data_IF_214134750758
#
_entry.id   IF_214134750758
#
_cell.length_a   1.000
_cell.length_b   1.000
_cell.length_c   1.000
_cell.angle_alpha   90.00
_cell.angle_beta   90.00
_cell.angle_gamma   90.00
#
_symmetry.space_group_name_H-M   'P 1'
#
loop_
_entity.id
_entity.type
_entity.pdbx_description
1 polymer ?
#
# COMPACT_ATOMS: atom_id res chain seq x y z
N UNK A 1 -64.94 -88.08 -42.51
CA UNK A 1 -64.24 -87.13 -43.57
C UNK A 1 -64.50 -85.46 -42.87
N UNK A 2 -65.87 -84.79 -43.07
CA UNK A 2 -66.17 -83.85 -42.29
C UNK A 2 -65.30 -83.22 -41.14
N UNK A 3 -65.54 -84.37 -39.66
CA UNK A 3 -64.50 -83.96 -38.67
C UNK A 3 -63.45 -83.25 -38.91
N UNK A 4 -62.52 -84.18 -39.76
CA UNK A 4 -60.99 -83.90 -39.94
C UNK A 4 -60.71 -82.64 -40.65
N UNK A 5 -62.19 -82.19 -41.45
CA UNK A 5 -61.71 -80.79 -42.13
C UNK A 5 -61.94 -79.66 -41.36
N UNK A 6 -62.95 -80.45 -40.43
CA UNK A 6 -63.33 -78.93 -39.82
C UNK A 6 -62.28 -78.54 -38.45
N UNK A 7 -61.37 -79.80 -37.68
CA UNK A 7 -60.57 -80.22 -37.03
C UNK A 7 -59.36 -79.11 -37.76
N UNK A 8 -58.51 -79.27 -38.96
CA UNK A 8 -57.72 -78.39 -40.03
C UNK A 8 -57.86 -77.54 -39.95
N UNK A 9 -59.68 -77.00 -40.22
CA UNK A 9 -60.09 -75.09 -40.31
C UNK A 9 -59.50 -74.76 -38.96
N UNK A 10 -60.05 -75.36 -37.68
CA UNK A 10 -59.73 -74.36 -36.33
C UNK A 10 -58.41 -74.73 -36.08
N UNK A 11 -57.74 -75.47 -36.13
CA UNK A 11 -56.02 -75.55 -36.53
C UNK A 11 -55.38 -74.38 -37.04
N UNK A 12 -55.50 -74.13 -38.52
CA UNK A 12 -55.27 -72.87 -39.40
C UNK A 12 -55.61 -71.68 -38.74
N UNK A 13 -56.82 -71.71 -38.23
CA UNK A 13 -57.57 -70.56 -37.40
C UNK A 13 -56.70 -70.17 -35.94
N UNK A 14 -56.08 -71.40 -35.17
CA UNK A 14 -55.42 -71.09 -34.21
C UNK A 14 -53.86 -70.73 -34.38
N UNK A 15 -53.44 -71.37 -35.58
CA UNK A 15 -52.45 -70.72 -36.04
C UNK A 15 -52.05 -69.60 -36.22
N UNK A 16 -53.03 -68.94 -37.41
CA UNK A 16 -53.06 -67.32 -37.91
C UNK A 16 -53.19 -66.95 -36.12
N UNK A 17 -54.29 -66.98 -35.66
CA UNK A 17 -54.33 -66.23 -34.35
C UNK A 17 -52.96 -65.81 -33.48
N UNK A 18 -52.55 -67.21 -33.38
CA UNK A 18 -51.02 -67.22 -32.53
C UNK A 18 -50.05 -66.29 -33.18
N UNK A 19 -49.96 -66.25 -34.82
CA UNK A 19 -48.86 -65.86 -35.14
C UNK A 19 -49.17 -64.05 -35.54
N UNK A 20 -50.79 -63.66 -35.31
CA UNK A 20 -51.30 -62.27 -35.13
C UNK A 20 -50.45 -61.93 -34.02
N UNK A 21 -50.96 -63.03 -32.68
CA UNK A 21 -50.56 -62.46 -31.54
C UNK A 21 -49.14 -61.90 -31.27
N UNK A 22 -48.30 -62.88 -31.72
CA UNK A 22 -46.83 -62.65 -31.73
C UNK A 22 -46.48 -61.62 -32.38
N UNK A 23 -47.05 -61.26 -33.80
CA UNK A 23 -46.84 -60.18 -34.24
C UNK A 23 -47.06 -58.93 -33.93
N UNK A 24 -48.38 -59.03 -32.70
CA UNK A 24 -48.27 -57.72 -32.17
C UNK A 24 -47.76 -57.20 -30.91
N UNK A 25 -47.26 -58.32 -30.02
CA UNK A 25 -46.70 -58.45 -29.56
C UNK A 25 -45.16 -57.99 -29.82
N UNK A 26 -44.70 -58.35 -30.96
CA UNK A 26 -43.11 -57.88 -31.36
C UNK A 26 -43.23 -56.63 -31.90
N UNK A 27 -44.29 -56.35 -32.86
CA UNK A 27 -44.82 -54.27 -32.94
C UNK A 27 -44.76 -53.66 -31.70
N UNK A 28 -45.08 -54.09 -30.58
CA UNK A 28 -45.47 -53.60 -29.42
C UNK A 28 -43.91 -53.11 -28.78
N UNK A 29 -43.58 -54.67 -28.69
CA UNK A 29 -42.17 -54.41 -28.46
C UNK A 29 -41.00 -53.43 -29.10
N UNK A 30 -40.99 -53.59 -30.74
CA UNK A 30 -39.99 -52.70 -31.26
C UNK A 30 -40.27 -51.16 -31.05
N UNK A 31 -41.61 -51.15 -31.04
CA UNK A 31 -42.16 -49.55 -30.74
C UNK A 31 -41.69 -48.92 -29.04
N UNK A 32 -41.75 -50.00 -28.04
CA UNK A 32 -40.89 -49.80 -27.03
C UNK A 32 -39.56 -49.63 -27.18
N UNK A 33 -39.11 -50.09 -27.88
CA UNK A 33 -37.54 -50.07 -27.94
C UNK A 33 -37.39 -48.84 -28.90
N UNK A 34 -37.94 -48.53 -29.79
CA UNK A 34 -37.32 -47.07 -30.54
C UNK A 34 -37.59 -46.07 -29.74
N UNK A 35 -38.64 -46.22 -28.81
CA UNK A 35 -38.88 -44.68 -27.74
C UNK A 35 -37.20 -44.69 -26.92
N UNK A 36 -37.51 -46.09 -26.19
CA UNK A 36 -36.12 -46.15 -25.25
C UNK A 36 -34.56 -45.39 -26.05
N UNK A 37 -34.52 -46.15 -27.28
CA UNK A 37 -33.08 -45.72 -28.00
C UNK A 37 -33.26 -44.10 -28.17
N UNK A 38 -34.36 -43.60 -28.86
CA UNK A 38 -34.73 -42.63 -28.77
C UNK A 38 -34.29 -41.08 -27.39
N UNK A 39 -34.84 -41.95 -26.88
CA UNK A 39 -35.06 -41.57 -25.29
C UNK A 39 -33.04 -41.18 -24.53
N UNK A 40 -32.72 -42.53 -24.83
CA UNK A 40 -31.26 -42.13 -24.78
C UNK A 40 -30.66 -41.74 -25.77
N UNK A 41 -30.61 -42.16 -26.51
CA UNK A 41 -30.07 -40.21 -27.60
C UNK A 41 -30.22 -39.10 -27.51
N UNK A 42 -31.47 -38.82 -27.00
CA UNK A 42 -31.61 -37.55 -26.05
C UNK A 42 -30.85 -37.13 -25.11
N UNK A 43 -30.83 -37.97 -23.96
CA UNK A 43 -29.49 -37.99 -23.23
C UNK A 43 -28.24 -38.34 -23.37
N UNK A 44 -28.11 -38.99 -24.28
CA UNK A 44 -26.63 -38.68 -24.66
C UNK A 44 -26.32 -37.43 -25.14
N UNK A 45 -26.73 -36.80 -26.31
CA UNK A 45 -26.40 -35.58 -26.75
C UNK A 45 -26.52 -34.35 -25.58
N UNK A 46 -27.69 -34.44 -24.64
CA UNK A 46 -27.46 -33.54 -23.36
C UNK A 46 -26.10 -33.59 -22.56
N UNK A 47 -25.87 -35.16 -22.40
CA UNK A 47 -24.43 -35.01 -21.84
C UNK A 47 -23.11 -34.61 -22.49
N UNK A 48 -23.25 -35.26 -23.97
CA UNK A 48 -22.20 -34.31 -24.98
C UNK A 48 -22.07 -32.92 -25.00
N UNK A 49 -23.34 -32.18 -24.83
CA UNK A 49 -23.29 -30.36 -24.46
C UNK A 49 -22.63 -30.54 -23.05
N UNK A 50 -23.46 -30.94 -21.96
CA UNK A 50 -22.67 -30.66 -21.05
C UNK A 50 -21.26 -30.73 -20.15
N UNK A 51 -20.55 -31.59 -20.80
CA UNK A 51 -19.24 -32.26 -21.14
C UNK A 51 -18.36 -31.13 -22.08
N UNK A 52 -19.27 -30.54 -22.83
CA UNK A 52 -18.13 -29.55 -23.81
C UNK A 52 -18.42 -28.18 -23.03
N UNK A 53 -19.41 -28.05 -22.44
CA UNK A 53 -19.60 -26.65 -21.63
C UNK A 53 -18.27 -26.83 -20.05
N UNK A 54 -18.54 -27.58 -19.70
CA UNK A 54 -17.30 -28.28 -18.54
C UNK A 54 -16.08 -28.07 -19.24
N UNK A 55 -15.74 -28.30 -20.53
CA UNK A 55 -14.65 -28.59 -20.80
C UNK A 55 -14.13 -26.56 -21.29
N UNK A 56 -14.94 -25.78 -21.72
CA UNK A 56 -14.77 -24.61 -21.76
C UNK A 56 -15.10 -23.69 -20.30
N UNK A 57 -15.70 -23.96 -19.23
CA UNK A 57 -15.37 -23.51 -17.77
C UNK A 57 -14.17 -24.25 -17.42
N UNK A 58 -13.40 -25.22 -17.65
CA UNK A 58 -12.54 -25.45 -16.92
C UNK A 58 -11.35 -25.19 -17.67
N UNK A 59 -11.52 -24.67 -19.06
CA UNK A 59 -10.41 -23.80 -19.58
C UNK A 59 -10.40 -22.27 -19.10
N UNK A 60 -11.56 -21.48 -19.16
CA UNK A 60 -11.43 -20.11 -18.50
C UNK A 60 -11.17 -20.37 -16.90
N UNK A 61 -11.44 -21.38 -15.85
CA UNK A 61 -10.88 -21.27 -14.84
C UNK A 61 -9.28 -21.07 -14.91
N UNK A 62 -9.06 -22.16 -16.01
CA UNK A 62 -7.57 -21.97 -16.14
C UNK A 62 -6.40 -21.31 -16.18
N UNK A 63 -7.10 -20.21 -17.40
CA UNK A 63 -6.47 -18.96 -18.10
C UNK A 63 -6.68 -18.08 -16.46
N UNK A 64 -7.82 -17.92 -15.79
CA UNK A 64 -7.85 -17.10 -14.99
C UNK A 64 -7.04 -17.42 -13.35
N UNK A 65 -6.88 -18.81 -13.28
CA UNK A 65 -5.97 -18.80 -12.39
C UNK A 65 -4.25 -18.87 -12.86
N UNK A 66 -4.25 -18.90 -14.05
CA UNK A 66 -3.07 -18.22 -14.72
C UNK A 66 -2.54 -16.70 -14.27
N UNK A 67 -3.44 -15.85 -14.35
CA UNK A 67 -4.24 -15.02 -14.39
C UNK A 67 -3.79 -14.10 -13.26
N UNK A 68 -4.26 -14.49 -12.14
CA UNK A 68 -3.96 -14.51 -10.92
C UNK A 68 -2.83 -15.09 -10.58
N UNK A 69 -2.27 -16.15 -10.50
CA UNK A 69 -0.81 -16.58 -10.14
C UNK A 69 0.69 -15.54 -11.17
N UNK A 70 -0.08 -14.58 -12.25
CA UNK A 70 1.52 -13.89 -12.53
C UNK A 70 0.96 -12.48 -11.57
N UNK A 71 -0.47 -11.95 -11.56
CA UNK A 71 -0.63 -11.24 -10.45
C UNK A 71 0.08 -11.26 -9.09
N UNK A 72 0.31 -12.17 -8.54
CA UNK A 72 0.32 -12.43 -7.09
C UNK A 72 1.86 -12.48 -7.49
N UNK A 73 2.93 -13.35 -8.61
CA UNK A 73 4.26 -12.74 -9.06
C UNK A 73 4.49 -11.62 -8.74
N UNK A 74 3.77 -10.47 -9.36
CA UNK A 74 3.99 -9.34 -9.83
C UNK A 74 3.62 -8.93 -8.42
N UNK A 75 2.64 -8.63 -7.10
CA UNK A 75 2.56 -8.29 -6.35
C UNK A 75 4.06 -8.69 -5.78
N UNK A 76 4.19 -9.42 -5.36
CA UNK A 76 5.43 -10.51 -4.54
C UNK A 76 6.85 -9.70 -4.96
N UNK A 77 6.89 -9.52 -6.10
CA UNK A 77 8.03 -8.94 -6.91
C UNK A 77 8.20 -7.05 -6.74
N UNK A 78 7.07 -6.95 -6.24
CA UNK A 78 6.84 -5.12 -5.92
C UNK A 78 7.08 -4.87 -3.93
N UNK A 79 6.53 -5.96 -3.26
CA UNK A 79 6.91 -6.42 -2.14
C UNK A 79 8.19 -6.11 -1.91
N UNK A 80 9.04 -7.21 -2.46
CA UNK A 80 10.53 -7.42 -2.55
C UNK A 80 11.09 -5.78 -2.75
N UNK A 81 11.35 -5.40 -3.74
CA UNK A 81 11.49 -3.75 -3.76
C UNK A 81 11.02 -3.16 -3.19
N UNK A 82 10.06 -3.00 -2.29
CA UNK A 82 9.67 -1.96 -1.11
C UNK A 82 10.39 -2.06 -0.10
N UNK A 83 10.41 -3.75 0.21
CA UNK A 83 11.54 -3.89 1.46
C UNK A 83 12.70 -4.01 0.82
N UNK A 84 13.11 -3.84 -0.01
CA UNK A 84 14.87 -3.76 -0.25
C UNK A 84 14.97 -2.00 0.16
N UNK A 85 14.06 -0.81 -0.22
CA UNK A 85 14.08 0.84 -0.50
C UNK A 85 14.06 0.51 1.18
N UNK A 86 12.96 -0.02 1.48
CA UNK A 86 12.75 0.22 3.33
C UNK A 86 14.69 0.15 3.70
N UNK A 87 14.97 -1.20 3.57
CA UNK A 87 16.29 -1.97 4.22
C UNK A 87 17.06 -0.53 3.73
N UNK A 88 17.42 -0.06 3.07
CA UNK A 88 18.27 1.41 2.37
C UNK A 88 18.00 1.87 3.01
N UNK A 89 16.43 2.52 3.74
CA UNK A 89 16.37 4.23 4.29
C UNK A 89 16.85 3.59 5.59
N UNK A 90 16.31 2.57 6.33
CA UNK A 90 16.84 2.47 7.51
C UNK A 90 18.16 2.21 7.56
N UNK A 91 18.92 1.94 7.03
CA UNK A 91 20.48 1.91 7.09
C UNK A 91 20.52 3.61 6.84
N UNK A 92 20.44 4.29 5.92
CA UNK A 92 20.67 5.60 5.92
C UNK A 92 20.38 6.17 7.32
N UNK A 93 19.21 5.74 7.49
CA UNK A 93 18.45 6.62 8.85
C UNK A 93 19.10 6.29 10.32
N UNK A 94 20.34 4.75 10.31
CA UNK A 94 21.12 4.99 11.49
C UNK A 94 21.78 5.76 10.85
N UNK A 95 22.74 6.10 10.04
CA UNK A 95 23.68 7.13 10.09
C UNK A 95 23.56 8.02 10.36
N UNK A 96 22.18 8.50 10.16
CA UNK A 96 21.78 10.31 10.30
C UNK A 96 21.46 9.90 12.31
N UNK A 97 21.13 9.65 13.28
CA UNK A 97 20.80 8.80 14.18
C UNK A 97 21.70 9.04 14.91
N UNK A 98 23.10 8.44 14.16
CA UNK A 98 24.50 8.01 14.77
C UNK A 98 25.48 9.93 14.74
N UNK A 99 24.86 10.78 13.16
CA UNK A 99 25.31 12.29 13.64
C UNK A 99 24.60 12.87 14.69
N UNK A 100 23.58 12.79 14.63
CA UNK A 100 22.62 13.29 15.56
C UNK A 100 23.40 13.51 16.75
N UNK A 101 23.56 11.70 17.49
CA UNK A 101 24.31 11.68 18.75
C UNK A 101 26.04 12.33 19.09
N UNK A 102 26.56 12.33 17.59
CA UNK A 102 27.52 12.99 17.80
C UNK A 102 27.26 14.46 18.18
N UNK A 103 26.41 15.47 17.42
CA UNK A 103 26.20 16.67 17.37
C UNK A 103 25.76 17.36 19.18
N UNK A 104 24.98 15.82 19.45
CA UNK A 104 24.41 15.92 20.97
C UNK A 104 25.39 16.13 21.97
N UNK A 105 27.10 14.90 22.03
CA UNK A 105 27.95 14.87 22.49
C UNK A 105 28.62 16.48 22.57
N UNK A 106 28.90 16.93 21.40
CA UNK A 106 29.81 18.24 20.96
C UNK A 106 28.96 19.73 21.79
N UNK A 107 27.46 19.48 21.47
CA UNK A 107 26.63 20.19 22.11
C UNK A 107 26.90 20.83 23.74
N UNK A 108 26.52 19.18 24.29
CA UNK A 108 26.71 19.11 25.70
C UNK A 108 28.14 19.27 26.25
N UNK A 109 29.13 19.09 25.99
CA UNK A 109 30.79 19.10 25.82
C UNK A 109 31.12 20.72 25.89
N UNK A 110 30.15 21.74 24.63
CA UNK A 110 30.34 22.78 24.50
C UNK A 110 29.41 23.87 25.85
N UNK A 111 28.84 23.45 26.41
CA UNK A 111 27.97 23.89 27.67
C UNK A 111 28.47 23.64 28.55
N UNK A 112 28.86 22.50 28.60
CA UNK A 112 30.35 22.62 30.02
C UNK A 112 31.25 23.64 29.84
N UNK A 113 32.07 23.50 28.91
CA UNK A 113 33.45 24.79 28.30
C UNK A 113 32.90 26.07 28.60
N UNK A 114 31.38 26.56 28.53
CA UNK A 114 31.05 27.74 28.95
C UNK A 114 31.13 28.13 30.19
N UNK A 115 30.35 27.38 30.75
CA UNK A 115 30.15 27.32 32.67
C UNK A 115 31.15 27.47 33.27
N UNK A 116 32.43 26.59 32.92
CA UNK A 116 33.20 26.21 33.79
C UNK A 116 34.07 27.80 33.15
N UNK A 117 33.86 28.45 32.33
CA UNK A 117 34.88 30.02 32.06
C UNK A 117 33.57 30.64 32.78
N UNK A 118 32.28 30.66 32.32
CA UNK A 118 31.54 31.86 33.29
C UNK A 118 31.72 31.82 34.66
N UNK A 119 31.82 30.31 35.38
CA UNK A 119 32.25 30.53 37.25
C UNK A 119 33.70 31.07 37.22
N UNK A 120 34.95 30.87 36.15
CA UNK A 120 35.79 31.15 36.56
C UNK A 120 36.02 32.99 36.44
N UNK A 121 35.18 33.34 35.42
CA UNK A 121 35.21 34.56 35.29
C UNK A 121 34.66 35.49 36.44
N UNK A 122 33.79 35.11 37.12
CA UNK A 122 33.14 35.54 38.45
C UNK A 122 33.82 35.80 39.24
N UNK A 123 34.65 34.49 40.08
CA UNK A 123 36.00 34.43 40.73
C UNK A 123 37.12 35.91 40.24
N UNK A 124 36.68 35.90 39.32
CA UNK A 124 38.30 37.38 39.16
C UNK A 124 38.03 38.87 38.88
N UNK A 125 36.02 38.80 38.67
CA UNK A 125 35.90 39.97 39.04
C UNK A 125 35.61 40.70 40.30
N UNK A 126 36.22 39.72 41.49
CA UNK A 126 36.49 40.35 42.54
C UNK A 126 38.00 40.86 42.93
N UNK A 127 39.08 40.88 42.09
CA UNK A 127 40.32 40.85 42.39
C UNK A 127 40.44 42.86 41.39
N UNK A 128 40.24 44.01 41.86
CA UNK A 128 40.63 45.23 41.34
C UNK A 128 42.08 45.39 40.66
N UNK A 129 42.56 44.57 40.01
CA UNK A 129 43.62 44.67 39.35
C UNK A 129 43.45 44.75 37.76
N UNK A 130 44.57 45.41 36.86
CA UNK A 130 44.39 45.92 35.83
C UNK A 130 44.64 44.62 34.97
N UNK A 131 45.52 43.55 35.32
CA UNK A 131 45.46 42.75 34.46
C UNK A 131 44.72 41.60 34.72
N UNK A 132 43.53 41.70 35.88
CA UNK A 132 42.21 40.81 36.24
C UNK A 132 41.38 40.89 34.68
N UNK A 133 41.33 42.51 35.02
CA UNK A 133 40.54 42.99 34.05
C UNK A 133 40.88 42.76 32.03
N UNK A 134 42.25 42.86 32.20
CA UNK A 134 42.89 41.98 31.11
C UNK A 134 42.14 40.76 31.05
N UNK A 135 42.46 40.01 31.38
CA UNK A 135 42.33 38.14 31.34
C UNK A 135 40.68 37.83 31.46
N UNK A 136 39.98 39.27 32.18
CA UNK A 136 38.63 39.02 31.81
C UNK A 136 37.91 38.98 30.82
N UNK A 137 38.78 40.33 29.73
CA UNK A 137 38.40 40.37 28.44
C UNK A 137 38.32 39.49 27.81
N UNK A 138 39.89 38.68 27.88
CA UNK A 138 39.70 37.24 26.97
C UNK A 138 39.43 36.74 27.06
N UNK A 139 38.15 35.99 28.69
CA UNK A 139 37.53 35.17 28.87
C UNK A 139 36.42 35.50 28.09
N UNK A 140 35.93 35.96 28.22
CA UNK A 140 34.39 36.78 27.69
C UNK A 140 34.66 37.01 26.30
N UNK A 141 35.71 37.18 24.99
CA UNK A 141 35.79 37.37 23.75
C UNK A 141 35.72 35.41 23.49
N UNK A 142 36.64 34.63 24.51
CA UNK A 142 36.71 33.18 24.39
C UNK A 142 35.10 32.84 24.69
N UNK A 143 34.47 33.12 25.50
CA UNK A 143 33.04 33.04 25.46
C UNK A 143 32.08 33.22 24.86
N UNK A 144 32.11 34.02 23.65
CA UNK A 144 31.23 34.57 22.99
C UNK A 144 31.54 33.84 22.05
N UNK A 145 32.72 33.53 21.42
CA UNK A 145 33.24 32.46 19.82
C UNK A 145 32.82 31.24 20.43
N UNK A 146 32.71 30.59 21.57
CA UNK A 146 31.93 28.96 21.93
C UNK A 146 30.38 29.47 21.73
N UNK A 147 29.98 30.64 22.28
CA UNK A 147 28.35 30.51 22.02
C UNK A 147 27.64 30.93 20.81
N UNK A 148 28.67 31.52 19.98
CA UNK A 148 28.77 31.36 18.23
C UNK A 148 28.54 29.56 17.31
N UNK A 149 29.98 29.51 18.03
CA UNK A 149 29.89 27.92 17.36
C UNK A 149 28.77 26.81 18.01
N UNK A 150 28.45 27.23 19.20
CA UNK A 150 26.99 26.57 19.86
C UNK A 150 25.82 26.62 19.24
N UNK A 151 25.35 27.72 18.72
CA UNK A 151 24.42 28.35 17.85
C UNK A 151 24.52 27.66 16.87
N UNK A 152 25.91 27.72 16.10
CA UNK A 152 26.26 27.48 14.58
C UNK A 152 25.80 25.68 14.78
N UNK A 153 26.07 25.02 15.86
CA UNK A 153 25.86 23.26 16.13
C UNK A 153 24.54 23.20 16.50
N UNK A 154 23.89 24.15 17.36
CA UNK A 154 22.46 23.95 17.55
C UNK A 154 21.63 23.56 16.07
N UNK A 155 22.01 24.76 15.03
CA UNK A 155 21.13 25.01 14.25
C UNK A 155 21.36 23.99 13.61
N UNK A 156 22.48 23.34 13.00
CA UNK A 156 22.83 21.75 12.07
C UNK A 156 22.37 20.53 13.16
N UNK A 157 22.45 20.40 14.33
CA UNK A 157 21.87 19.57 15.09
C UNK A 157 20.34 19.52 14.77
N UNK A 158 19.32 20.61 14.56
CA UNK A 158 17.65 20.56 14.57
C UNK A 158 17.87 20.64 13.22
N UNK A 159 18.68 20.67 11.41
CA UNK A 159 18.36 21.00 10.37
C UNK A 159 18.23 18.65 10.22
N UNK A 160 19.22 18.09 10.71
CA UNK A 160 19.77 16.88 10.77
C UNK A 160 18.20 16.31 11.44
N UNK A 161 17.81 16.39 12.61
CA UNK A 161 16.78 15.49 13.51
C UNK A 161 15.28 16.58 12.49
N UNK A 162 15.00 17.21 12.16
CA UNK A 162 14.71 17.75 11.34
C UNK A 162 14.13 16.75 9.76
N UNK A 163 15.50 16.38 8.90
CA UNK A 163 15.62 15.47 7.57
C UNK A 163 15.40 14.32 9.04
N UNK A 164 15.39 13.58 9.73
CA UNK A 164 15.71 12.38 9.76
C UNK A 164 13.87 11.81 10.23
N UNK A 165 13.37 13.26 10.93
CA UNK A 165 11.73 12.94 11.02
C UNK A 165 11.24 12.62 9.84
N UNK A 166 11.31 13.50 8.71
CA UNK A 166 10.83 13.60 7.69
C UNK A 166 11.13 12.15 6.96
N UNK A 167 12.25 11.77 6.99
CA UNK A 167 12.26 10.30 6.10
C UNK A 167 11.76 9.43 6.85
N UNK A 168 11.56 9.04 8.13
CA UNK A 168 10.33 8.74 9.01
C UNK A 168 8.90 8.58 8.27
N UNK A 169 8.44 9.85 7.95
CA UNK A 169 7.24 10.62 7.47
C UNK A 169 7.01 9.76 6.19
N UNK A 170 7.85 9.47 5.20
CA UNK A 170 7.95 9.33 3.99
C UNK A 170 8.02 7.62 3.76
N UNK A 171 8.86 7.16 4.57
CA UNK A 171 8.86 5.81 4.89
C UNK A 171 7.44 5.11 5.52
N UNK A 172 6.63 5.78 5.99
CA UNK A 172 5.67 5.54 7.11
C UNK A 172 4.30 5.42 5.85
N UNK A 173 4.24 6.77 4.90
CA UNK A 173 3.37 7.14 3.93
C UNK A 173 3.36 5.72 2.98
N UNK A 174 4.93 5.68 2.75
CA UNK A 174 4.39 4.14 1.69
C UNK A 174 4.29 3.10 1.96
N UNK A 175 4.44 2.78 3.19
CA UNK A 175 4.15 1.29 4.34
C UNK A 175 2.37 2.13 4.31
N UNK A 176 1.77 2.65 3.95
CA UNK A 176 0.51 3.28 4.49
C UNK A 176 -0.28 2.94 5.76
N UNK A 177 1.07 3.58 6.32
CA UNK A 177 0.86 3.62 8.33
C UNK A 177 0.93 5.65 8.01
N UNK A 178 -0.43 5.90 7.42
CA UNK A 178 -0.60 7.56 7.45
C UNK A 178 -0.92 7.91 9.23
N UNK A 179 -1.00 7.76 9.75
CA UNK A 179 -0.93 8.11 11.19
C UNK A 179 0.39 8.43 11.62
N UNK A 180 0.85 7.69 11.29
CA UNK A 180 2.46 7.75 12.05
C UNK A 180 3.18 8.53 10.78
N UNK A 181 2.96 8.45 10.34
CA UNK A 181 3.52 9.31 8.86
C UNK A 181 3.05 10.67 9.44
N UNK A 182 1.85 11.38 9.63
CA UNK A 182 1.50 12.49 10.11
C UNK A 182 2.38 12.93 10.93
N UNK A 183 2.65 12.44 12.53
CA UNK A 183 2.97 12.52 13.68
C UNK A 183 4.77 12.61 13.17
N UNK A 184 5.27 11.53 12.64
CA UNK A 184 6.56 12.53 12.34
C UNK A 184 6.78 13.30 11.25
N UNK A 185 5.71 13.65 10.76
CA UNK A 185 5.60 15.01 9.74
C UNK A 185 6.03 15.95 10.26
N UNK A 186 5.24 16.52 11.10
CA UNK A 186 4.57 17.22 12.84
C UNK A 186 5.66 17.54 13.29
N UNK A 187 6.35 16.51 13.46
CA UNK A 187 7.70 16.77 14.65
C UNK A 187 8.62 17.36 13.80
N UNK A 188 8.49 16.89 12.63
CA UNK A 188 9.92 17.26 11.42
C UNK A 188 9.37 19.02 11.06
N UNK A 189 8.11 19.50 10.62
CA UNK A 189 7.63 20.87 10.86
C UNK A 189 8.10 21.79 12.38
N UNK A 190 7.61 21.22 13.65
CA UNK A 190 8.24 21.75 14.20
C UNK A 190 9.96 22.24 14.59
N UNK A 191 10.95 21.56 13.88
CA UNK A 191 12.27 21.83 13.97
C UNK A 191 12.41 22.47 12.31
N UNK A 192 11.90 22.18 11.22
CA UNK A 192 11.75 23.23 10.32
C UNK A 192 10.08 23.78 9.27
N UNK A 193 9.68 24.10 10.25
CA UNK A 193 8.45 25.05 9.39
C UNK A 193 8.24 25.38 8.40
N UNK A 194 9.33 25.73 7.68
CA UNK A 194 8.81 26.40 5.81
C UNK A 194 9.63 25.06 5.33
N UNK A 195 9.53 24.36 5.29
CA UNK A 195 9.46 22.81 4.39
C UNK A 195 8.70 22.56 3.51
N UNK A 196 8.69 23.04 2.36
CA UNK A 196 7.49 22.67 1.49
C UNK A 196 7.24 21.36 0.97
N UNK A 197 8.30 20.44 1.35
CA UNK A 197 7.92 19.06 0.77
C UNK A 197 7.25 18.53 1.66
N UNK A 198 7.90 18.76 2.99
CA UNK A 198 6.52 17.98 4.16
C UNK A 198 4.96 19.12 4.30
N UNK A 199 5.08 20.11 4.60
CA UNK A 199 3.37 20.36 3.64
C UNK A 199 2.76 19.90 2.64
N UNK A 200 3.42 19.48 1.11
CA UNK A 200 2.46 18.89 0.08
C UNK A 200 2.67 17.66 0.85
N UNK A 201 3.07 16.35 1.33
CA UNK A 201 3.01 15.14 1.39
C UNK A 201 1.86 15.26 2.49
N UNK A 202 1.81 16.22 3.66
CA UNK A 202 0.85 16.17 4.53
C UNK A 202 -0.70 16.65 4.08
N UNK A 203 -0.43 17.51 2.88
CA UNK A 203 -1.32 17.96 2.25
C UNK A 203 -2.61 17.14 1.33
N UNK A 204 -1.30 16.11 1.27
CA UNK A 204 -1.89 14.82 0.38
C UNK A 204 -2.61 13.47 0.97
N UNK A 205 -1.63 13.51 2.19
CA UNK A 205 -2.45 12.54 3.41
C UNK A 205 -3.41 12.64 4.02
N UNK A 206 -4.04 14.67 3.81
CA UNK A 206 -5.14 15.10 4.26
C UNK A 206 -6.08 14.86 3.37
N UNK A 207 -5.99 14.90 2.26
CA UNK A 207 -7.08 15.05 1.17
C UNK A 207 -7.56 13.76 0.94
N UNK A 208 -6.67 12.58 0.79
CA UNK A 208 -6.93 11.13 0.42
C UNK A 208 -7.19 10.58 1.57
N UNK A 209 -6.59 10.65 2.55
CA UNK A 209 -6.67 9.64 3.44
C UNK A 209 -7.44 9.90 4.94
N UNK A 210 -7.32 10.91 5.24
CA UNK A 210 -8.05 11.51 6.43
C UNK A 210 -9.20 12.13 6.34
N UNK A 211 -9.95 12.54 4.66
CA UNK A 211 -10.91 12.95 4.10
C UNK A 211 -10.99 14.36 4.81
N UNK A 212 -9.58 15.19 5.23
CA UNK A 212 -10.03 16.18 6.18
C UNK A 212 -9.41 17.62 4.84
N UNK A 213 -10.21 18.27 4.36
CA UNK A 213 -10.02 19.16 3.29
C UNK A 213 -9.99 20.50 3.52
N UNK A 214 -10.18 20.84 4.98
CA UNK A 214 -9.27 21.83 5.51
C UNK A 214 -8.01 22.01 5.75
N UNK A 215 -7.57 20.59 6.56
CA UNK A 215 -5.94 20.70 6.73
C UNK A 215 -5.32 20.54 5.41
N UNK A 216 -5.92 19.70 4.23
CA UNK A 216 -5.66 19.81 3.22
C UNK A 216 -4.82 20.80 2.43
N UNK A 217 -5.97 21.67 2.10
CA UNK A 217 -6.13 23.48 1.47
C UNK A 217 -5.23 23.96 2.46
N UNK A 218 -5.08 23.99 3.65
CA UNK A 218 -3.81 24.85 4.70
C UNK A 218 -2.70 24.35 4.01
N UNK A 219 -2.38 22.80 4.14
CA UNK A 219 -1.18 22.18 3.90
C UNK A 219 -0.64 22.81 2.54
N UNK A 220 -1.78 22.71 1.28
CA UNK A 220 -1.02 23.01 0.39
C UNK A 220 -1.33 24.42 -0.29
N UNK A 221 -1.39 25.08 -0.20
CA UNK A 221 -1.43 26.97 0.40
C UNK A 221 -0.47 27.10 0.72
N UNK A 222 0.42 26.18 2.16
CA UNK A 222 1.47 26.72 2.67
C UNK A 222 2.82 25.94 1.55
N UNK A 223 2.38 25.16 0.87
CA UNK A 223 3.09 25.01 0.24
C UNK A 223 3.41 25.59 -1.32
N UNK A 224 2.40 26.33 -1.68
CA UNK A 224 2.49 27.21 -2.92
C UNK A 224 3.04 28.55 -2.71
N UNK A 225 2.77 28.85 -1.30
CA UNK A 225 3.75 29.66 -0.86
C UNK A 225 5.08 30.09 -0.60
N UNK A 226 5.86 28.71 -0.48
CA UNK A 226 6.90 28.49 -0.34
C UNK A 226 7.98 27.71 -1.48
N UNK A 227 6.87 27.48 -2.62
CA UNK A 227 7.39 27.14 -3.82
C UNK A 227 6.59 27.70 -4.88
N UNK A 228 6.86 29.16 -5.57
CA UNK A 228 5.51 29.73 -6.45
C UNK A 228 6.25 29.34 -7.81
N UNK A 229 6.90 28.83 -7.57
CA UNK A 229 7.47 28.40 -9.34
C UNK A 229 7.60 26.30 -9.48
N UNK A 230 7.47 25.93 -8.28
CA UNK A 230 6.85 24.41 -9.10
C UNK A 230 5.87 23.76 -9.71
N UNK A 231 6.74 22.94 -10.15
CA UNK A 231 6.45 22.43 -12.02
C UNK A 231 4.37 22.18 -11.65
N UNK A 232 4.30 21.57 -10.49
CA UNK A 232 2.37 21.24 -9.64
C UNK A 232 1.61 22.02 -9.27
N UNK A 233 2.24 23.20 -9.69
CA UNK A 233 2.01 24.51 -8.98
C UNK A 233 0.29 24.76 -8.95
N UNK A 234 -0.13 24.34 -10.52
CA UNK A 234 -1.55 24.39 -11.06
C UNK A 234 -2.32 23.24 -10.68
N UNK A 235 -2.17 21.99 -10.37
CA UNK A 235 -2.31 20.48 -9.33
C UNK A 235 -2.66 21.24 -8.87
N UNK A 236 -1.70 21.48 -7.88
CA UNK A 236 -2.54 21.29 -6.45
C UNK A 236 -2.99 22.90 -6.46
N UNK A 237 -3.29 23.59 -6.93
CA UNK A 237 -4.13 25.08 -7.14
C UNK A 237 -5.52 24.30 -7.61
N UNK A 238 -5.71 23.23 -8.64
CA UNK A 238 -7.18 22.65 -8.90
C UNK A 238 -7.40 21.31 -7.92
N UNK A 239 -6.28 21.43 -7.16
CA UNK A 239 -6.83 20.32 -5.91
C UNK A 239 -7.50 21.38 -4.65
N UNK A 240 -6.80 22.50 -4.44
CA UNK A 240 -7.10 23.70 -3.47
C UNK A 240 -8.92 23.87 -4.01
N UNK A 241 -9.01 24.25 -5.43
CA UNK A 241 -10.13 24.80 -6.10
C UNK A 241 -11.34 23.63 -5.76
N UNK A 242 -10.77 22.49 -5.87
CA UNK A 242 -11.76 20.93 -5.65
C UNK A 242 -12.26 20.96 -4.30
N UNK A 243 -11.28 21.03 -3.39
CA UNK A 243 -11.17 20.87 -1.94
C UNK A 243 -12.44 22.04 -1.53
N UNK A 244 -11.83 23.13 -1.83
CA UNK A 244 -12.68 24.64 -1.70
C UNK A 244 -14.54 24.48 -1.59
N UNK A 245 -15.04 23.57 -2.84
CA UNK A 245 -15.77 23.61 -3.00
C UNK A 245 -16.63 22.50 -1.77
N UNK A 246 -15.96 21.54 -1.25
CA UNK A 246 -16.73 20.49 -0.46
C UNK A 246 -17.08 21.13 1.20
N UNK A 247 -16.63 22.45 1.31
CA UNK A 247 -16.72 23.30 2.40
C UNK A 247 -18.26 23.32 2.37
#
# INVERSE_FOLDING_TARGET
MRIINTLIIILLLLFSAAAGYLYFESFNRNKQLTALLEESRNVKASLQEEIAQLSIDQDNLRKENERLRQESLDYLKKQQEINQERKKMEDALKEQISKIKELETKIENKEKEIQELEEANLKLADINDLASNVAMIKQRARIQELQADLVALKKEYNKQEAIMHYNLGVSYAKGKNYEIAIDEYEKALELNPEDPDIHYNLGVIYDEWRRNPKRAVEHYRKYLELRPEAVDIDEVRDWIERLEIEF
#
